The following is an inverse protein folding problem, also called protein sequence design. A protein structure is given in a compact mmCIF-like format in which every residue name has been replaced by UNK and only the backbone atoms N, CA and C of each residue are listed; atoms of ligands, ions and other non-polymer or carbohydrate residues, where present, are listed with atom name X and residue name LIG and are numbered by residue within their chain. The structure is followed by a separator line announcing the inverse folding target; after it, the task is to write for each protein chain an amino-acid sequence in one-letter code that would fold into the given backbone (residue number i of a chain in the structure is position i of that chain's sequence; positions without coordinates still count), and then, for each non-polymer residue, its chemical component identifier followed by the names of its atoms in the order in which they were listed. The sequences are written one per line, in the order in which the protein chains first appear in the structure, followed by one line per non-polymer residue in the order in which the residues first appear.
data_IF_227024807936
#
_entry.id   IF_227024807936
#
_cell.length_a   1.000
_cell.length_b   1.000
_cell.length_c   1.000
_cell.angle_alpha   90.00
_cell.angle_beta   90.00
_cell.angle_gamma   90.00
#
_symmetry.space_group_name_H-M   'P 1'
#
loop_
_entity.id
_entity.type
_entity.pdbx_description
1 polymer ?
#
# COMPACT_ATOMS: atom_id res chain seq x y z
N UNK A 1 -23.95 -19.85 3.21
CA UNK A 1 -25.72 -20.53 3.51
C UNK A 1 -25.68 -21.18 1.82
N UNK A 2 -26.74 -22.43 2.57
CA UNK A 2 -26.39 -23.46 1.62
C UNK A 2 -27.51 -22.88 0.14
N UNK A 3 -27.09 -22.37 -1.10
CA UNK A 3 -27.90 -21.88 -2.04
C UNK A 3 -29.07 -22.85 -1.94
N UNK A 4 -30.26 -22.01 -1.51
CA UNK A 4 -31.62 -22.92 -2.02
C UNK A 4 -32.23 -22.53 -3.34
N UNK A 5 -31.96 -23.68 -4.09
CA UNK A 5 -32.21 -23.63 -5.71
C UNK A 5 -33.44 -23.24 -6.02
N UNK A 6 -33.62 -22.51 -6.74
CA UNK A 6 -35.28 -22.10 -7.21
C UNK A 6 -35.65 -23.47 -7.48
N UNK A 7 -36.81 -23.08 -7.70
CA UNK A 7 -38.18 -24.32 -8.08
C UNK A 7 -37.42 -24.77 -9.71
N UNK A 8 -37.33 -24.26 -10.28
CA UNK A 8 -36.67 -24.35 -12.02
C UNK A 8 -35.59 -25.12 -12.24
N UNK A 9 -34.45 -24.29 -11.12
CA UNK A 9 -33.02 -25.47 -11.44
C UNK A 9 -33.38 -26.83 -10.51
N UNK A 10 -34.47 -27.09 -9.51
CA UNK A 10 -34.81 -28.28 -9.14
C UNK A 10 -35.34 -29.51 -10.20
N UNK A 11 -36.10 -28.49 -10.95
CA UNK A 11 -36.59 -29.68 -12.66
C UNK A 11 -35.49 -29.53 -13.18
N UNK A 12 -34.86 -28.39 -13.89
CA UNK A 12 -33.71 -28.73 -14.65
C UNK A 12 -32.89 -30.15 -14.46
N UNK A 13 -32.49 -29.99 -12.74
CA UNK A 13 -31.41 -31.04 -12.30
C UNK A 13 -32.40 -32.54 -11.79
N UNK A 14 -33.41 -32.28 -12.30
CA UNK A 14 -34.56 -33.54 -12.19
C UNK A 14 -34.76 -34.35 -13.74
N UNK A 15 -34.46 -33.39 -14.26
CA UNK A 15 -34.70 -33.36 -15.89
C UNK A 15 -33.18 -33.47 -16.49
N UNK A 16 -32.11 -33.70 -15.79
CA UNK A 16 -31.42 -34.35 -17.00
C UNK A 16 -30.83 -35.71 -15.71
N UNK A 17 -31.50 -36.24 -14.16
CA UNK A 17 -31.62 -37.17 -13.92
C UNK A 17 -32.15 -38.47 -14.32
N UNK A 18 -33.59 -37.95 -15.43
CA UNK A 18 -34.49 -38.71 -16.00
C UNK A 18 -34.07 -38.93 -17.19
N UNK A 19 -33.04 -38.77 -17.61
CA UNK A 19 -32.22 -38.95 -19.03
C UNK A 19 -32.88 -38.21 -20.50
N UNK A 20 -33.91 -37.74 -20.13
CA UNK A 20 -34.78 -36.95 -21.50
C UNK A 20 -33.56 -35.46 -22.21
N UNK A 21 -32.99 -36.08 -23.40
CA UNK A 21 -32.44 -35.23 -23.89
C UNK A 21 -33.35 -34.23 -24.72
N UNK A 22 -33.77 -32.98 -24.14
CA UNK A 22 -33.90 -32.06 -25.04
C UNK A 22 -33.04 -31.13 -25.63
N UNK A 23 -33.10 -31.05 -26.90
CA UNK A 23 -32.55 -30.31 -27.29
C UNK A 23 -32.43 -28.87 -27.31
N UNK A 24 -31.94 -28.12 -26.59
CA UNK A 24 -31.62 -26.70 -26.08
C UNK A 24 -31.44 -26.03 -27.33
N UNK A 25 -32.66 -25.25 -28.00
CA UNK A 25 -32.62 -24.26 -29.08
C UNK A 25 -31.92 -23.09 -28.52
N UNK A 26 -29.93 -23.10 -28.75
CA UNK A 26 -29.88 -21.63 -28.06
C UNK A 26 -30.06 -20.27 -28.68
N UNK A 27 -30.81 -19.78 -28.07
CA UNK A 27 -31.22 -18.22 -27.86
C UNK A 27 -30.15 -17.12 -27.44
N UNK A 28 -29.44 -16.54 -28.23
CA UNK A 28 -28.37 -15.75 -28.36
C UNK A 28 -29.38 -14.53 -27.50
N UNK A 29 -29.82 -14.54 -26.07
CA UNK A 29 -30.19 -13.54 -25.06
C UNK A 29 -29.04 -13.68 -24.48
N UNK A 30 -28.03 -12.54 -24.66
CA UNK A 30 -27.41 -11.75 -23.81
C UNK A 30 -27.92 -12.05 -22.40
N UNK A 31 -26.45 -12.58 -21.68
CA UNK A 31 -27.22 -12.84 -20.22
C UNK A 31 -26.75 -11.82 -19.08
N UNK A 32 -27.78 -10.82 -19.30
CA UNK A 32 -28.02 -9.82 -18.08
C UNK A 32 -28.22 -10.80 -17.00
N UNK A 33 -27.35 -10.83 -15.99
CA UNK A 33 -27.81 -11.18 -14.88
C UNK A 33 -28.71 -10.57 -14.00
N UNK A 34 -29.39 -10.59 -14.00
CA UNK A 34 -30.52 -10.12 -13.06
C UNK A 34 -30.34 -10.33 -11.17
N UNK A 35 -29.34 -9.57 -10.87
CA UNK A 35 -29.32 -9.45 -9.83
C UNK A 35 -30.48 -9.38 -9.16
N UNK A 36 -31.68 -9.74 -8.05
CA UNK A 36 -32.23 -9.55 -7.00
C UNK A 36 -31.73 -8.19 -6.25
N UNK A 37 -32.12 -7.41 -6.38
CA UNK A 37 -31.90 -6.63 -5.71
C UNK A 37 -32.70 -6.39 -4.04
N UNK A 38 -32.52 -6.60 -2.86
CA UNK A 38 -33.07 -6.22 -1.94
C UNK A 38 -33.19 -5.12 -1.27
N UNK A 39 -34.05 -4.59 -1.49
CA UNK A 39 -35.22 -3.55 -0.78
C UNK A 39 -34.88 -3.12 0.44
N UNK A 40 -35.44 -4.29 1.23
CA UNK A 40 -34.75 -4.43 2.94
C UNK A 40 -32.79 -3.72 3.13
N UNK A 41 -32.35 -4.10 2.50
CA UNK A 41 -30.83 -3.89 2.81
C UNK A 41 -30.42 -3.07 1.51
N UNK A 42 -30.55 -1.86 1.46
CA UNK A 42 -30.10 -1.08 -0.14
C UNK A 42 -29.05 -0.96 -0.09
N UNK A 43 -27.84 -1.24 -0.48
CA UNK A 43 -26.56 -1.34 -0.88
C UNK A 43 -26.39 0.38 -0.59
N UNK A 44 -25.34 0.71 0.34
CA UNK A 44 -24.98 1.94 1.14
C UNK A 44 -24.10 2.54 -0.47
N UNK A 45 -22.88 1.50 -0.63
CA UNK A 45 -22.05 1.87 -1.71
C UNK A 45 -22.05 2.07 -3.12
N UNK A 46 -21.64 3.13 -3.32
CA UNK A 46 -21.65 3.09 -5.29
C UNK A 46 -21.01 2.33 -5.57
N UNK A 47 -21.14 2.39 -7.15
CA UNK A 47 -20.16 1.51 -7.95
C UNK A 47 -18.62 2.24 -8.26
N UNK A 48 -18.85 3.37 -8.15
CA UNK A 48 -17.44 4.16 -8.30
C UNK A 48 -17.26 3.99 -6.85
N UNK A 49 -17.31 4.04 -5.43
CA UNK A 49 -16.98 3.59 -4.25
C UNK A 49 -16.09 2.34 -4.33
N UNK A 50 -17.23 1.44 -4.57
CA UNK A 50 -16.43 -0.24 -4.99
C UNK A 50 -15.61 -0.09 -5.51
N UNK A 51 -15.22 0.47 -6.83
CA UNK A 51 -13.55 0.76 -7.47
C UNK A 51 -12.99 0.86 -7.00
N UNK A 52 -12.92 2.06 -6.21
CA UNK A 52 -12.00 2.50 -5.39
C UNK A 52 -11.60 2.09 -4.13
N UNK A 53 -12.53 1.72 -2.85
CA UNK A 53 -11.80 0.73 -2.40
C UNK A 53 -11.25 -0.49 -2.71
N UNK A 54 -11.65 -1.36 -3.86
CA UNK A 54 -10.89 -2.49 -4.47
C UNK A 54 -9.47 -2.27 -4.61
N UNK A 55 -9.10 -0.56 -5.30
CA UNK A 55 -7.97 -0.17 -5.82
C UNK A 55 -6.94 -0.56 -4.40
N UNK A 56 -7.64 0.42 -3.14
CA UNK A 56 -6.54 0.54 -2.05
C UNK A 56 -6.34 -1.00 -1.66
N UNK A 57 -7.45 -1.51 -1.79
CA UNK A 57 -7.35 -3.26 -0.97
C UNK A 57 -6.05 -3.65 -1.65
N UNK A 58 -6.51 -3.59 -3.18
CA UNK A 58 -5.30 -4.33 -4.31
C UNK A 58 -3.81 -3.82 -3.76
N UNK A 59 -3.63 -2.69 -3.16
CA UNK A 59 -2.24 -2.01 -3.01
C UNK A 59 -1.45 -2.63 -1.66
N UNK A 60 -2.74 -2.72 -0.52
CA UNK A 60 -2.41 -3.23 0.63
C UNK A 60 -2.19 -4.58 0.35
N UNK A 61 -3.17 -5.47 -0.12
CA UNK A 61 -2.75 -6.80 -0.46
C UNK A 61 -1.59 -7.13 -1.12
N UNK A 62 -0.67 -6.38 -2.17
CA UNK A 62 0.62 -6.41 -2.57
C UNK A 62 1.30 -6.00 -1.70
N UNK A 63 1.29 -4.95 -1.17
CA UNK A 63 2.32 -4.96 0.19
C UNK A 63 2.27 -6.16 1.18
N UNK A 64 1.45 -6.68 1.94
CA UNK A 64 1.60 -7.84 2.62
C UNK A 64 1.68 -8.94 1.99
N UNK A 65 1.93 -9.26 0.63
CA UNK A 65 2.27 -10.06 0.14
C UNK A 65 3.93 -10.35 0.15
N UNK A 66 4.77 -9.26 -0.40
CA UNK A 66 5.99 -8.84 -0.42
C UNK A 66 6.36 -8.62 1.14
N UNK A 67 5.57 -8.33 2.16
CA UNK A 67 6.06 -8.78 3.81
C UNK A 67 6.00 -9.79 4.12
N UNK A 68 5.14 -10.61 3.99
CA UNK A 68 5.11 -11.97 4.18
C UNK A 68 5.94 -13.03 3.28
N UNK A 69 6.32 -12.53 2.31
CA UNK A 69 6.89 -13.25 1.50
C UNK A 69 8.81 -13.29 2.09
N UNK A 70 9.12 -12.05 2.50
CA UNK A 70 10.18 -11.79 3.70
C UNK A 70 10.38 -12.43 4.48
N UNK A 71 8.70 -12.49 5.53
CA UNK A 71 9.15 -13.02 6.97
C UNK A 71 9.04 -14.20 6.78
N UNK A 72 8.80 -14.82 6.01
CA UNK A 72 8.33 -16.28 6.03
C UNK A 72 9.20 -17.37 5.53
N UNK A 73 9.85 -16.42 4.24
CA UNK A 73 11.24 -17.33 3.51
C UNK A 73 10.74 -18.05 2.47
N UNK A 74 9.34 -17.64 1.97
CA UNK A 74 8.86 -18.74 1.11
C UNK A 74 7.77 -17.69 0.63
N UNK A 75 7.52 -17.80 -0.61
CA UNK A 75 6.84 -17.67 -1.81
C UNK A 75 5.58 -17.09 -0.86
N UNK A 76 4.19 -16.05 -1.00
CA UNK A 76 3.63 -15.68 -0.29
C UNK A 76 2.34 -14.94 -1.60
N UNK A 77 1.23 -15.35 -1.60
CA UNK A 77 0.70 -14.70 -2.70
C UNK A 77 -1.05 -14.46 -1.74
N UNK A 78 -1.48 -12.83 -2.23
CA UNK A 78 -2.23 -12.60 -1.54
C UNK A 78 -3.41 -11.84 -2.50
N UNK A 79 -4.46 -12.06 -2.80
CA UNK A 79 -5.29 -11.40 -3.25
C UNK A 79 -6.78 -11.00 -2.45
N UNK A 80 -7.07 -9.96 -3.20
CA UNK A 80 -8.88 -9.95 -3.03
C UNK A 80 -9.47 -10.89 -3.29
N UNK A 81 -10.38 -11.41 -2.23
CA UNK A 81 -11.17 -12.72 -2.73
C UNK A 81 -12.78 -12.03 -3.09
N UNK A 82 -12.88 -11.31 -2.08
CA UNK A 82 -14.54 -10.71 -1.72
C UNK A 82 -14.46 -9.22 -1.12
N UNK A 83 -15.25 -8.17 -1.47
CA UNK A 83 -15.81 -7.01 -1.08
C UNK A 83 -17.27 -7.16 -0.83
N UNK A 84 -17.81 -7.36 0.61
CA UNK A 84 -18.78 -7.43 0.54
C UNK A 84 -19.65 -6.47 1.94
N UNK A 85 -21.04 -6.01 1.73
CA UNK A 85 -21.57 -5.69 2.67
C UNK A 85 -22.39 -6.48 4.21
N UNK A 86 -22.44 -6.28 4.75
CA UNK A 86 -22.79 -7.06 5.92
C UNK A 86 -23.02 -6.49 7.12
N UNK A 87 -24.25 -6.53 7.82
CA UNK A 87 -24.52 -6.11 9.43
C UNK A 87 -23.69 -6.79 10.29
N UNK A 88 -23.09 -6.30 10.85
CA UNK A 88 -21.50 -6.63 12.06
C UNK A 88 -22.35 -7.13 12.51
N UNK A 89 -22.97 -7.61 13.21
CA UNK A 89 -23.92 -8.89 13.73
C UNK A 89 -23.69 -9.98 13.38
N UNK A 90 -24.01 -10.11 11.88
CA UNK A 90 -23.81 -11.23 11.09
C UNK A 90 -22.37 -11.47 10.81
N UNK A 91 -21.23 -10.75 10.45
CA UNK A 91 -19.79 -10.59 10.81
C UNK A 91 -19.68 -11.36 12.21
N UNK A 92 -19.83 -10.87 12.94
CA UNK A 92 -19.23 -11.09 14.13
C UNK A 92 -19.84 -12.25 14.65
N UNK A 93 -20.74 -12.97 14.08
CA UNK A 93 -21.40 -14.49 14.47
C UNK A 93 -20.89 -15.53 13.72
N UNK A 94 -20.06 -14.97 12.66
CA UNK A 94 -19.59 -15.66 11.32
C UNK A 94 -18.67 -16.30 12.00
N UNK A 95 -17.88 -15.42 12.62
CA UNK A 95 -16.14 -16.10 13.44
C UNK A 95 -15.86 -17.14 14.05
N UNK A 96 -15.17 -17.22 14.01
CA UNK A 96 -14.48 -18.35 15.37
C UNK A 96 -14.74 -17.73 16.50
N UNK A 97 -14.59 -18.68 18.01
CA UNK A 97 -14.69 -18.13 19.01
C UNK A 97 -12.97 -18.06 19.33
N UNK A 98 -12.27 -18.26 18.60
CA UNK A 98 -10.30 -18.58 18.90
C UNK A 98 -10.07 -18.04 17.34
N UNK A 99 -10.06 -16.55 17.43
CA UNK A 99 -9.43 -15.76 16.10
C UNK A 99 -8.43 -14.69 17.08
N UNK A 100 -7.34 -14.35 16.18
CA UNK A 100 -6.18 -13.27 16.35
C UNK A 100 -7.17 -12.20 15.62
N UNK A 101 -7.27 -11.33 16.23
CA UNK A 101 -8.28 -9.71 15.61
C UNK A 101 -7.34 -8.68 16.44
N UNK A 102 -7.07 -7.69 15.28
CA UNK A 102 -6.61 -6.68 16.26
C UNK A 102 -7.40 -5.69 15.76
N UNK A 103 -7.39 -4.36 16.81
CA UNK A 103 -8.27 -3.29 16.43
C UNK A 103 -6.92 -2.44 15.79
N UNK A 104 -7.61 -1.37 15.08
CA UNK A 104 -7.10 -0.63 14.83
C UNK A 104 -7.51 1.03 14.24
N UNK A 105 -7.23 1.81 15.01
CA UNK A 105 -7.44 2.78 15.18
C UNK A 105 -6.82 4.22 13.68
N UNK A 106 -7.35 4.87 13.46
CA UNK A 106 -7.43 5.72 12.16
C UNK A 106 -7.77 6.84 12.76
N UNK A 107 -6.91 7.95 12.51
CA UNK A 107 -7.62 9.37 13.87
C UNK A 107 -8.23 10.10 12.51
N UNK A 108 -7.84 10.01 11.34
CA UNK A 108 -8.53 11.09 10.12
C UNK A 108 -10.12 10.78 10.09
N UNK A 109 -10.44 9.37 10.46
CA UNK A 109 -11.99 9.31 10.77
C UNK A 109 -12.97 8.86 11.97
N UNK A 110 -11.93 9.27 13.18
CA UNK A 110 -12.23 9.22 14.49
C UNK A 110 -12.77 7.71 14.62
N UNK A 111 -12.48 6.42 14.39
CA UNK A 111 -13.04 5.08 13.99
C UNK A 111 -11.91 4.30 14.07
N UNK A 112 -12.61 2.85 14.39
CA UNK A 112 -11.92 1.47 14.40
C UNK A 112 -12.11 0.73 13.24
N UNK A 113 -11.11 0.04 13.04
CA UNK A 113 -11.21 -1.09 12.31
C UNK A 113 -10.86 -2.43 12.61
N UNK A 114 -11.39 -3.57 11.98
CA UNK A 114 -10.79 -4.52 12.77
C UNK A 114 -10.14 -5.24 11.18
N UNK A 115 -9.09 -6.11 11.95
CA UNK A 115 -8.23 -7.12 10.92
C UNK A 115 -8.27 -8.51 11.65
N UNK A 116 -8.91 -9.42 11.21
CA UNK A 116 -8.73 -10.79 11.63
C UNK A 116 -7.95 -11.66 10.48
N UNK A 117 -7.41 -12.88 11.08
CA UNK A 117 -6.05 -13.83 10.56
C UNK A 117 -6.79 -14.59 11.00
N UNK A 118 -6.64 -15.76 9.47
CA UNK A 118 -7.01 -16.66 10.47
C UNK A 118 -6.08 -18.11 10.66
N UNK A 119 -6.31 -18.79 11.56
CA UNK A 119 -5.62 -19.29 12.35
C UNK A 119 -4.47 -20.36 11.84
N UNK A 120 -4.61 -21.13 10.81
CA UNK A 120 -3.57 -21.16 9.54
C UNK A 120 -2.40 -20.40 9.25
N UNK A 121 -3.06 -19.23 8.77
CA UNK A 121 -1.93 -18.43 8.88
C UNK A 121 -1.36 -17.53 9.99
N UNK A 122 -1.94 -16.99 10.74
CA UNK A 122 -1.44 -16.83 12.61
C UNK A 122 -0.08 -17.85 12.54
N UNK A 123 -0.61 -19.18 13.08
CA UNK A 123 0.07 -20.38 13.86
C UNK A 123 1.78 -20.18 12.85
N UNK A 124 1.29 -20.03 11.31
CA UNK A 124 2.22 -19.96 10.36
C UNK A 124 3.54 -19.19 10.45
N UNK A 125 2.78 -17.62 10.73
CA UNK A 125 3.72 -17.06 10.92
C UNK A 125 4.63 -16.86 12.57
N UNK A 126 3.80 -17.34 13.33
CA UNK A 126 4.23 -17.31 14.49
C UNK A 126 5.88 -18.53 14.36
N UNK A 127 5.08 -19.83 13.95
CA UNK A 127 6.10 -20.85 13.92
C UNK A 127 7.64 -20.38 13.32
N UNK A 128 7.19 -19.82 12.29
CA UNK A 128 8.33 -18.85 11.33
C UNK A 128 9.21 -18.30 12.42
N UNK A 129 8.57 -17.08 12.94
CA UNK A 129 9.73 -16.17 13.63
C UNK A 129 9.94 -16.79 14.97
N UNK A 130 9.38 -17.85 15.27
CA UNK A 130 10.37 -18.56 16.00
C UNK A 130 11.49 -19.76 15.57
N UNK A 131 11.78 -19.83 14.04
CA UNK A 131 12.53 -20.43 13.42
C UNK A 131 12.12 -21.78 13.26
N UNK A 132 10.89 -22.17 13.47
CA UNK A 132 10.30 -23.31 12.74
C UNK A 132 10.23 -23.79 11.28
N UNK A 133 10.02 -24.73 10.91
CA UNK A 133 9.21 -24.74 9.35
C UNK A 133 7.74 -24.54 9.04
N UNK A 134 7.59 -23.66 7.92
CA UNK A 134 6.23 -23.77 7.16
C UNK A 134 5.44 -25.34 7.06
N UNK A 135 6.30 -26.13 6.39
CA UNK A 135 5.56 -27.55 5.73
C UNK A 135 4.38 -28.58 7.00
N UNK A 136 5.03 -28.10 8.18
CA UNK A 136 3.94 -29.03 9.50
C UNK A 136 3.51 -28.36 10.71
N UNK A 137 2.89 -27.24 10.22
CA UNK A 137 2.11 -25.77 11.18
C UNK A 137 0.73 -26.98 11.40
N UNK A 138 1.12 -27.55 12.32
CA UNK A 138 -0.16 -28.09 13.24
C UNK A 138 -1.13 -26.75 13.77
N UNK A 139 -2.07 -26.56 13.71
CA UNK A 139 -3.10 -25.65 14.11
C UNK A 139 -3.49 -25.87 15.72
N UNK A 140 -2.62 -25.99 16.41
CA UNK A 140 -3.36 -26.09 17.81
C UNK A 140 -4.87 -25.86 18.41
N UNK A 141 -5.60 -26.39 18.78
CA UNK A 141 -7.19 -25.96 19.30
C UNK A 141 -7.17 -25.69 20.89
N UNK A 142 -6.41 -24.62 20.82
CA UNK A 142 -6.41 -24.04 22.29
C UNK A 142 -6.33 -22.11 21.73
N UNK A 143 -6.26 -21.44 23.16
CA UNK A 143 -6.67 -20.33 23.00
C UNK A 143 -4.60 -19.85 23.07
N UNK A 144 -4.70 -18.50 22.07
CA UNK A 144 -2.86 -18.05 22.10
C UNK A 144 -2.22 -17.59 23.44
N UNK A 145 -1.00 -17.88 23.47
CA UNK A 145 -0.53 -17.47 24.78
C UNK A 145 0.25 -16.30 24.48
N UNK A 146 0.26 -15.54 25.27
CA UNK A 146 1.19 -14.09 25.25
C UNK A 146 2.26 -13.89 24.54
N UNK A 147 2.81 -14.37 24.64
CA UNK A 147 4.47 -14.62 23.60
C UNK A 147 3.94 -14.79 21.95
N UNK A 148 2.57 -15.83 22.08
CA UNK A 148 2.17 -15.43 20.33
C UNK A 148 1.54 -14.37 20.35
N UNK A 149 0.58 -13.65 20.84
CA UNK A 149 0.20 -12.54 20.80
C UNK A 149 1.35 -11.46 20.89
N UNK A 150 2.35 -11.22 21.38
CA UNK A 150 3.24 -10.22 21.25
C UNK A 150 4.29 -10.32 20.19
N UNK A 151 4.22 -11.59 19.86
CA UNK A 151 5.29 -11.89 18.21
C UNK A 151 4.08 -11.40 17.20
N UNK A 152 2.42 -11.46 17.34
CA UNK A 152 2.08 -11.06 16.19
C UNK A 152 1.60 -9.50 16.38
N UNK A 153 1.98 -8.76 17.59
CA UNK A 153 1.82 -6.91 17.25
C UNK A 153 2.98 -6.52 16.56
N UNK A 154 3.84 -7.23 16.24
CA UNK A 154 4.69 -6.26 14.92
C UNK A 154 4.45 -6.93 13.96
N UNK A 155 3.73 -7.93 13.46
CA UNK A 155 3.04 -8.12 12.62
C UNK A 155 1.75 -7.09 11.92
N UNK A 156 1.24 -6.72 12.89
CA UNK A 156 -0.08 -6.14 12.87
C UNK A 156 0.37 -4.63 12.68
N UNK A 157 1.64 -4.21 13.59
CA UNK A 157 2.19 -2.70 13.76
C UNK A 157 2.10 -2.67 12.19
N UNK A 158 3.07 -3.86 11.40
CA UNK A 158 3.44 -3.46 9.98
C UNK A 158 1.89 -3.73 8.89
N UNK A 159 1.25 -4.05 9.34
CA UNK A 159 0.03 -4.29 8.34
C UNK A 159 -0.62 -2.62 8.61
N UNK A 160 -0.79 -2.11 9.81
CA UNK A 160 -1.01 -0.54 10.04
C UNK A 160 -0.20 0.27 9.41
N UNK A 161 1.02 0.47 9.40
CA UNK A 161 1.46 1.22 8.34
C UNK A 161 1.89 0.71 6.82
N UNK A 162 1.38 -0.44 6.33
CA UNK A 162 0.81 -0.08 5.05
C UNK A 162 -0.82 0.24 4.87
N UNK A 163 -1.66 -0.07 5.65
CA UNK A 163 -2.95 0.93 5.75
C UNK A 163 -2.69 2.48 5.63
N UNK A 164 -1.85 2.77 6.56
CA UNK A 164 -1.53 4.34 6.74
C UNK A 164 -0.85 4.72 5.02
N UNK A 165 0.14 3.93 4.62
CA UNK A 165 0.39 4.49 3.44
C UNK A 165 -0.68 4.07 2.02
N UNK A 166 -1.08 3.40 2.24
CA UNK A 166 -2.67 3.38 1.48
C UNK A 166 -3.66 4.75 1.20
N UNK A 167 -3.95 4.89 2.54
CA UNK A 167 -4.38 6.22 2.80
C UNK A 167 -3.69 7.86 3.05
N UNK A 168 -2.25 7.59 2.42
CA UNK A 168 -1.51 8.69 2.16
C UNK A 168 -2.32 9.62 1.52
N UNK A 169 -3.68 9.88 0.46
CA UNK A 169 -4.07 10.72 0.31
C UNK A 169 -4.92 11.67 1.13
N UNK A 170 -5.05 11.07 2.16
CA UNK A 170 -5.73 11.63 3.24
C UNK A 170 -4.80 12.36 4.48
N UNK A 171 -5.39 14.00 4.74
CA UNK A 171 -4.55 14.71 5.53
C UNK A 171 -4.47 14.31 7.12
N UNK A 172 -3.35 14.19 7.76
CA UNK A 172 -3.40 13.79 9.40
C UNK A 172 -3.58 12.52 9.54
N UNK A 173 -3.46 11.13 8.45
CA UNK A 173 -3.95 10.27 8.74
C UNK A 173 -2.85 9.38 9.28
N UNK A 174 -3.05 8.89 10.92
CA UNK A 174 -2.16 8.65 11.32
C UNK A 174 -3.26 7.19 11.99
N UNK A 175 -2.05 5.82 11.39
CA UNK A 175 -2.99 4.41 11.93
C UNK A 175 -2.12 3.66 12.95
N UNK A 176 -2.61 3.74 14.14
CA UNK A 176 -2.33 2.90 15.25
C UNK A 176 -3.03 1.11 15.73
N UNK A 177 -1.90 0.41 16.10
CA UNK A 177 -2.81 -0.57 16.43
C UNK A 177 -2.90 -0.58 17.79
N UNK A 178 -4.38 -0.61 18.43
CA UNK A 178 -5.06 -0.39 19.73
C UNK A 178 -4.43 -1.56 20.56
N UNK A 179 -4.92 -2.73 20.21
CA UNK A 179 -4.66 -3.77 21.19
C UNK A 179 -5.18 -5.13 19.93
N UNK A 180 -4.70 -6.24 20.79
CA UNK A 180 -5.11 -7.41 19.79
C UNK A 180 -6.01 -8.44 20.76
N UNK A 181 -7.01 -8.80 20.47
CA UNK A 181 -7.91 -9.77 21.20
C UNK A 181 -7.59 -10.99 19.81
N UNK A 182 -7.94 -11.98 21.23
CA UNK A 182 -7.93 -13.41 21.13
C UNK A 182 -9.37 -13.84 20.93
N UNK A 183 -10.15 -13.29 21.37
CA UNK A 183 -11.78 -13.78 20.94
C UNK A 183 -12.57 -13.25 20.63
N UNK A 184 -13.78 -13.61 19.72
CA UNK A 184 -14.14 -12.54 19.06
C UNK A 184 -15.50 -11.94 19.82
N UNK A 185 -15.84 -12.73 20.92
CA UNK A 185 -16.93 -11.94 22.03
C UNK A 185 -16.42 -10.62 23.00
N UNK A 186 -14.91 -10.62 22.89
CA UNK A 186 -14.67 -9.63 23.69
C UNK A 186 -14.36 -7.85 22.85
N UNK A 187 -14.62 -8.32 21.64
CA UNK A 187 -14.66 -7.08 20.58
C UNK A 187 -15.98 -6.32 20.50
N UNK A 188 -15.80 -5.27 21.42
CA UNK A 188 -16.28 -3.81 21.19
C UNK A 188 -16.16 -3.09 20.64
N UNK A 189 -14.98 -2.90 19.29
CA UNK A 189 -14.76 -1.98 18.90
C UNK A 189 -15.70 -1.02 17.93
N UNK A 190 -16.71 -2.05 17.34
CA UNK A 190 -17.66 -1.61 16.09
C UNK A 190 -19.33 -2.04 17.14
N UNK A 191 -20.60 -0.72 16.57
CA UNK A 191 -21.49 -1.60 17.04
C UNK A 191 -22.16 -2.59 16.62
N UNK A 192 -22.72 -3.26 16.92
CA UNK A 192 -23.75 -4.30 16.87
C UNK A 192 -24.54 -4.18 15.87
N UNK A 193 -25.37 -2.96 15.70
CA UNK A 193 -26.42 -2.58 14.84
C UNK A 193 -25.61 -1.68 13.18
N UNK A 194 -24.35 -1.56 13.11
CA UNK A 194 -23.73 -1.17 12.50
C UNK A 194 -23.41 -1.92 11.19
N UNK A 195 -23.37 -1.04 10.18
CA UNK A 195 -23.38 -1.81 8.40
C UNK A 195 -21.40 -1.35 8.42
N UNK A 196 -20.78 -3.04 7.89
CA UNK A 196 -19.23 -3.03 7.66
C UNK A 196 -19.69 -3.25 6.42
N UNK A 197 -18.26 -2.94 5.66
CA UNK A 197 -17.72 -3.16 4.40
C UNK A 197 -16.48 -4.74 4.97
N UNK A 198 -17.05 -5.96 4.24
CA UNK A 198 -15.46 -6.76 4.76
C UNK A 198 -15.03 -6.99 3.75
N UNK A 199 -14.05 -6.84 3.88
CA UNK A 199 -12.62 -7.65 2.66
C UNK A 199 -11.66 -8.59 2.85
N UNK A 200 -12.14 -9.44 2.31
CA UNK A 200 -11.70 -11.03 2.66
C UNK A 200 -10.27 -11.20 1.54
N UNK A 201 -9.04 -10.97 1.71
CA UNK A 201 -8.04 -11.73 1.48
C UNK A 201 -7.98 -12.91 1.41
N UNK A 202 -7.72 -14.05 0.53
CA UNK A 202 -7.35 -14.99 0.03
C UNK A 202 -5.49 -15.11 0.36
N UNK A 203 -5.33 -15.74 1.37
CA UNK A 203 -3.82 -15.85 1.83
C UNK A 203 -2.98 -17.63 1.27
N UNK A 204 -2.26 -17.21 0.29
CA UNK A 204 -1.64 -18.34 0.34
C UNK A 204 0.26 -18.91 0.26
N UNK A 205 0.44 -19.52 0.66
CA UNK A 205 2.32 -19.70 1.74
C UNK A 205 2.43 -21.45 1.14
N UNK A 206 2.63 -21.44 0.33
CA UNK A 206 3.17 -23.38 -0.17
C UNK A 206 1.98 -23.55 -0.35
N UNK A 207 1.52 -24.44 0.53
CA UNK A 207 0.49 -25.75 0.26
C UNK A 207 -0.04 -25.02 2.01
N UNK A 208 0.13 -24.08 2.59
CA UNK A 208 -1.07 -23.69 3.43
C UNK A 208 -1.61 -22.19 2.70
N UNK A 209 -3.31 -22.78 3.42
CA UNK A 209 -4.63 -21.82 2.55
C UNK A 209 -4.91 -21.09 3.45
N UNK A 210 -5.63 -19.82 4.01
CA UNK A 210 -6.42 -19.15 4.83
C UNK A 210 -6.40 -17.61 4.54
N UNK A 211 -6.76 -16.85 5.41
CA UNK A 211 -7.38 -15.74 5.08
C UNK A 211 -6.92 -14.46 5.93
N UNK A 212 -7.44 -13.39 5.45
CA UNK A 212 -6.85 -12.18 6.10
C UNK A 212 -8.06 -11.04 5.95
N UNK A 213 -8.83 -10.91 6.92
CA UNK A 213 -10.08 -9.91 6.88
C UNK A 213 -10.33 -8.70 7.56
N UNK A 214 -10.43 -7.82 6.63
CA UNK A 214 -10.28 -6.70 7.35
C UNK A 214 -12.19 -6.01 7.26
N UNK A 215 -12.60 -5.67 8.67
CA UNK A 215 -13.67 -5.33 8.93
C UNK A 215 -14.12 -3.98 8.93
N UNK A 216 -14.57 -2.86 8.27
CA UNK A 216 -14.27 -1.43 8.18
C UNK A 216 -16.10 -1.11 8.47
N UNK A 217 -16.30 -0.46 9.10
CA UNK A 217 -17.72 0.46 9.25
C UNK A 217 -18.00 1.38 8.33
N UNK A 218 -18.90 1.33 7.48
CA UNK A 218 -19.66 1.97 6.34
C UNK A 218 -19.42 3.24 6.38
N UNK A 219 -19.59 3.88 7.37
CA UNK A 219 -19.08 5.63 8.05
C UNK A 219 -18.03 5.90 7.83
N UNK A 220 -16.62 4.98 7.61
CA UNK A 220 -16.13 5.34 7.63
C UNK A 220 -15.21 5.15 6.27
N UNK A 221 -15.64 4.38 5.67
CA UNK A 221 -15.84 3.71 4.00
C UNK A 221 -16.07 4.88 3.00
N UNK A 222 -16.95 5.69 3.41
CA UNK A 222 -17.22 6.68 3.00
C UNK A 222 -16.60 8.04 3.08
N UNK A 223 -16.15 8.47 4.30
CA UNK A 223 -15.15 9.13 4.52
C UNK A 223 -14.01 9.61 4.03
N UNK A 224 -13.10 7.81 3.92
CA UNK A 224 -12.47 7.69 2.82
C UNK A 224 -11.88 7.45 1.69
N UNK A 225 -12.73 7.21 0.93
CA UNK A 225 -13.22 7.29 -0.59
C UNK A 225 -13.52 8.81 -1.30
N UNK A 226 -14.17 9.72 -0.33
CA UNK A 226 -14.80 10.69 -0.57
C UNK A 226 -13.77 11.86 -1.42
N UNK A 227 -12.49 11.57 0.13
CA UNK A 227 -11.28 12.22 -0.49
C UNK A 227 -10.50 11.77 -1.37
N UNK A 228 -10.72 11.04 -1.64
CA UNK A 228 -9.75 9.73 -2.76
C UNK A 228 -10.37 10.13 -4.34
N UNK A 229 -12.12 10.32 -4.14
CA UNK A 229 -12.57 10.53 -5.48
C UNK A 229 -11.96 12.51 -5.94
N UNK A 230 -12.42 12.55 -5.11
CA UNK A 230 -12.11 14.31 -5.10
C UNK A 230 -10.46 14.98 -5.39
N UNK A 231 -9.84 13.65 -4.95
CA UNK A 231 -8.44 13.97 -5.45
C UNK A 231 -8.08 13.37 -7.01
N UNK A 232 -8.58 12.21 -7.43
CA UNK A 232 -9.01 11.72 -8.63
C UNK A 232 -9.79 12.83 -10.08
N UNK A 233 -10.69 13.62 -9.43
CA UNK A 233 -11.81 14.36 -10.19
C UNK A 233 -10.11 15.51 -10.70
N UNK A 234 -10.05 16.07 -9.55
CA UNK A 234 -8.06 17.10 -9.76
C UNK A 234 -7.68 16.52 -10.46
N UNK A 235 -7.63 15.38 -10.96
CA UNK A 235 -6.14 14.56 -11.85
C UNK A 235 -7.00 14.24 -13.11
N UNK A 236 -8.20 13.92 -13.17
CA UNK A 236 -8.79 13.83 -14.68
C UNK A 236 -9.44 15.04 -15.12
N UNK A 237 -10.24 15.92 -14.61
CA UNK A 237 -10.21 17.63 -15.12
C UNK A 237 -8.81 17.90 -15.35
N UNK A 238 -8.39 17.81 -16.53
CA UNK A 238 -7.94 18.88 -17.31
C UNK A 238 -7.02 19.91 -16.55
N UNK A 239 -5.67 19.31 -16.45
CA UNK A 239 -4.70 20.30 -16.02
C UNK A 239 -4.37 21.60 -16.45
N UNK A 240 -5.28 22.45 -15.51
CA UNK A 240 -5.11 24.25 -15.70
C UNK A 240 -4.99 24.27 -14.10
N UNK A 241 -4.04 24.32 -13.06
CA UNK A 241 -3.83 25.65 -12.26
C UNK A 241 -2.56 25.76 -12.15
N UNK A 242 -2.19 26.87 -12.41
CA UNK A 242 -0.75 27.41 -12.18
C UNK A 242 -0.41 27.05 -10.96
N UNK A 243 -1.46 27.03 -9.93
CA UNK A 243 -0.97 27.15 -8.28
C UNK A 243 -0.63 25.82 -8.07
N UNK A 244 -0.99 24.67 -8.61
CA UNK A 244 0.04 23.49 -8.25
C UNK A 244 1.58 23.08 -9.04
N UNK A 245 1.12 23.99 -10.19
CA UNK A 245 2.65 24.12 -11.00
C UNK A 245 3.68 25.09 -10.01
N UNK A 246 3.19 26.10 -9.65
CA UNK A 246 3.68 26.71 -8.90
C UNK A 246 4.20 26.22 -7.42
N UNK A 247 3.35 26.02 -7.06
CA UNK A 247 4.01 25.06 -5.48
C UNK A 247 4.83 24.55 -5.45
N UNK A 248 4.53 23.56 -6.83
CA UNK A 248 5.76 21.93 -6.53
C UNK A 248 7.47 22.89 -7.24
N UNK A 249 6.97 24.17 -8.78
CA UNK A 249 8.01 25.05 -8.54
C UNK A 249 8.43 25.75 -6.90
N UNK A 250 8.03 26.23 -6.41
CA UNK A 250 8.68 26.38 -5.19
C UNK A 250 8.77 25.72 -3.58
N UNK A 251 8.42 24.68 -4.05
CA UNK A 251 8.92 23.67 -2.99
C UNK A 251 10.34 23.01 -3.88
N UNK A 252 10.66 22.61 -5.24
CA UNK A 252 11.61 22.67 -5.58
C UNK A 252 12.59 23.83 -5.88
N UNK A 253 12.09 24.95 -5.47
CA UNK A 253 13.04 26.07 -5.56
C UNK A 253 13.45 26.34 -4.20
N UNK A 254 13.11 25.51 -2.76
CA UNK A 254 13.53 25.50 -1.93
C UNK A 254 14.82 24.30 -1.39
N UNK A 255 15.26 23.41 -2.85
CA UNK A 255 15.65 22.34 -2.48
C UNK A 255 17.00 22.92 -2.48
N UNK A 256 18.28 22.64 -2.03
CA UNK A 256 19.55 22.82 -1.35
C UNK A 256 20.46 22.04 -2.82
N UNK A 257 20.83 22.75 -3.74
CA UNK A 257 22.28 21.55 -4.73
C UNK A 257 23.39 22.53 -4.29
N UNK A 258 24.34 21.69 -4.27
CA UNK A 258 25.90 22.23 -4.38
C UNK A 258 26.13 22.50 -5.70
N UNK A 259 26.75 23.80 -5.60
CA UNK A 259 27.33 24.24 -7.05
C UNK A 259 28.82 25.04 -6.79
N UNK A 260 29.87 24.11 -7.38
CA UNK A 260 30.95 24.08 -7.37
C UNK A 260 31.79 24.83 -8.91
N UNK A 261 32.68 25.51 -8.65
CA UNK A 261 33.44 26.01 -9.59
C UNK A 261 34.87 25.73 -9.53
N UNK A 262 35.30 25.07 -10.85
CA UNK A 262 36.18 24.35 -10.75
C UNK A 262 37.92 25.22 -11.49
N UNK A 263 38.45 26.08 -10.99
CA UNK A 263 39.19 26.98 -11.21
C UNK A 263 40.18 26.13 -12.44
N UNK A 264 40.56 25.03 -11.66
CA UNK A 264 41.60 23.96 -13.35
C UNK A 264 41.99 23.03 -12.69
N UNK A 265 42.39 22.02 -13.04
CA UNK A 265 42.58 20.83 -12.68
C UNK A 265 44.23 20.60 -12.83
N UNK A 266 44.76 19.66 -11.68
CA UNK A 266 46.22 19.26 -12.15
C UNK A 266 46.75 18.20 -12.11
N UNK A 267 47.41 17.53 -13.18
CA UNK A 267 47.86 15.92 -13.04
C UNK A 267 49.30 15.86 -12.28
N UNK A 268 49.31 15.30 -11.30
CA UNK A 268 50.18 15.00 -10.36
C UNK A 268 50.89 13.82 -10.20
N UNK A 269 51.91 13.23 -10.18
CA UNK A 269 52.01 11.81 -9.83
C UNK A 269 51.74 11.40 -8.23
N UNK A 270 51.37 10.20 -7.87
CA UNK A 270 51.35 9.75 -6.36
C UNK A 270 52.63 10.26 -5.44
N UNK A 271 53.94 10.01 -6.07
CA UNK A 271 54.94 10.55 -4.70
C UNK A 271 54.67 12.07 -5.20
N UNK A 272 54.28 12.94 -5.63
CA UNK A 272 54.43 14.21 -5.77
C UNK A 272 53.16 14.72 -4.23
N UNK A 273 51.86 14.15 -4.37
CA UNK A 273 50.97 14.01 -3.97
C UNK A 273 50.89 13.96 -2.29
N UNK A 274 52.00 12.83 -1.91
CA UNK A 274 52.20 12.07 -0.79
C UNK A 274 53.17 13.20 0.11
N UNK A 275 54.30 14.09 -1.17
CA UNK A 275 55.04 14.90 -0.44
C UNK A 275 54.90 16.49 -0.49
N UNK A 276 53.95 16.62 -0.62
CA UNK A 276 52.85 18.18 -0.78
C UNK A 276 53.05 18.94 1.07
N UNK A 277 53.10 20.46 0.05
CA UNK A 277 54.04 21.02 2.32
C UNK A 277 52.84 22.24 1.35
N UNK A 278 52.86 23.03 2.58
CA UNK A 278 52.32 23.74 3.09
C UNK A 278 53.20 25.68 2.20
N UNK A 279 53.18 25.75 0.61
CA UNK A 279 53.46 26.59 0.49
C UNK A 279 54.09 26.14 -1.17
N UNK A 280 54.33 25.10 -1.46
CA UNK A 280 54.25 24.49 -2.70
C UNK A 280 53.47 25.24 -3.73
N UNK A 281 53.53 25.04 -5.09
CA UNK A 281 52.98 25.60 -5.92
C UNK A 281 52.91 24.65 -7.07
N UNK A 282 51.28 24.31 -7.21
CA UNK A 282 50.53 23.39 -7.79
C UNK A 282 50.22 24.41 -9.14
N UNK A 283 50.95 24.21 -10.02
CA UNK A 283 50.67 24.10 -11.77
C UNK A 283 49.42 23.71 -12.24
N UNK A 284 48.30 24.50 -12.03
CA UNK A 284 46.97 23.88 -12.98
C UNK A 284 46.87 24.19 -14.15
N UNK A 285 46.17 22.93 -15.13
CA UNK A 285 45.69 22.88 -16.71
C UNK A 285 45.04 23.89 -16.97
N UNK A 286 44.76 25.04 -16.89
CA UNK A 286 43.69 26.47 -16.69
C UNK A 286 44.52 27.44 -17.17
N UNK A 287 44.21 28.41 -18.30
CA UNK A 287 44.98 29.46 -18.63
C UNK A 287 44.23 30.85 -17.59
N UNK A 288 44.68 31.78 -17.56
CA UNK A 288 44.57 33.31 -16.73
C UNK A 288 43.68 33.29 -17.50
N UNK A 289 41.71 34.05 -17.44
CA UNK A 289 40.90 34.41 -18.54
C UNK A 289 39.48 33.29 -19.15
N UNK A 290 40.47 31.92 -19.05
CA UNK A 290 39.63 31.24 -19.87
C UNK A 290 38.36 30.76 -18.73
N UNK A 291 37.22 30.30 -19.64
CA UNK A 291 35.92 29.65 -18.90
C UNK A 291 36.09 28.92 -17.49
N UNK A 292 35.71 28.54 -16.40
CA UNK A 292 35.71 27.83 -15.56
C UNK A 292 34.28 26.71 -15.68
N UNK A 293 34.36 25.38 -15.48
CA UNK A 293 33.53 24.56 -15.06
C UNK A 293 33.03 24.65 -13.86
N UNK A 294 31.91 24.72 -14.28
CA UNK A 294 30.41 24.79 -13.10
C UNK A 294 29.73 23.40 -12.45
N UNK A 295 30.30 22.96 -11.71
CA UNK A 295 29.44 21.45 -11.50
C UNK A 295 28.03 21.88 -11.03
N UNK A 296 26.90 21.22 -10.20
CA UNK A 296 26.02 20.70 -9.30
C UNK A 296 25.83 19.34 -9.39
N UNK A 297 25.76 19.61 -7.96
CA UNK A 297 25.95 17.77 -7.61
C UNK A 297 27.08 17.00 -8.33
N UNK A 298 28.37 17.41 -8.32
CA UNK A 298 29.38 17.00 -9.10
C UNK A 298 28.48 16.60 -10.73
N UNK A 299 27.79 16.75 -11.39
CA UNK A 299 27.99 16.85 -12.55
C UNK A 299 28.36 18.06 -13.54
N UNK A 300 28.35 17.95 -14.42
CA UNK A 300 28.84 19.26 -15.48
C UNK A 300 28.02 19.38 -16.37
N UNK A 301 27.65 21.09 -15.49
CA UNK A 301 26.49 21.42 -16.43
C UNK A 301 26.59 23.11 -17.25
N UNK A 302 27.28 23.64 -16.78
CA UNK A 302 27.77 24.64 -17.17
C UNK A 302 29.07 25.49 -17.00
N UNK A 303 29.36 26.22 -18.13
CA UNK A 303 30.96 27.22 -18.29
C UNK A 303 30.43 28.24 -17.44
N UNK A 304 31.19 29.23 -16.70
CA UNK A 304 31.73 30.22 -16.04
C UNK A 304 32.60 31.04 -16.21
N UNK A 305 32.33 32.42 -16.21
CA UNK A 305 33.35 33.44 -15.84
C UNK A 305 34.38 33.68 -14.34
N UNK A 306 35.30 33.41 -13.79
CA UNK A 306 35.46 33.43 -12.09
C UNK A 306 35.83 35.35 -12.17
N UNK A 307 35.21 36.04 -11.26
CA UNK A 307 35.05 37.46 -10.93
C UNK A 307 34.89 37.42 -9.53
N UNK A 308 34.63 38.74 -9.21
CA UNK A 308 34.16 39.25 -7.73
C UNK A 308 32.93 40.21 -7.88
N UNK A 309 32.14 39.69 -6.95
CA UNK A 309 30.80 40.74 -6.68
C UNK A 309 30.82 41.00 -5.58
N UNK A 310 30.69 42.33 -4.72
CA UNK A 310 30.52 43.02 -3.52
C UNK A 310 31.64 41.99 -2.60
N UNK A 311 32.45 42.44 -3.35
CA UNK A 311 33.63 41.91 -2.36
C UNK A 311 33.88 40.18 -2.21
N UNK A 312 32.79 40.01 -2.86
CA UNK A 312 33.22 37.88 -2.83
C UNK A 312 32.95 37.41 -3.72
N UNK A 313 34.34 36.34 -4.17
CA UNK A 313 34.72 35.59 -5.19
C UNK A 313 33.11 34.74 -5.94
N UNK A 314 32.99 35.25 -6.48
CA UNK A 314 31.63 34.97 -7.74
C UNK A 314 31.96 34.28 -8.87
N UNK A 315 30.94 33.44 -9.74
CA UNK A 315 31.36 32.94 -10.64
C UNK A 315 30.09 32.93 -11.90
N UNK A 316 29.89 34.19 -13.16
CA UNK A 316 29.20 34.54 -13.78
C UNK A 316 28.80 33.51 -14.79
N UNK A 317 27.53 32.43 -14.51
CA UNK A 317 26.90 31.50 -16.18
C UNK A 317 27.39 32.01 -17.26
N UNK A 318 27.99 31.41 -18.13
CA UNK A 318 28.03 31.82 -19.60
C UNK A 318 27.23 30.81 -20.36
N UNK A 319 27.42 30.04 -20.48
CA UNK A 319 27.14 28.64 -21.46
C UNK A 319 26.86 27.87 -20.69
N UNK A 320 25.73 26.50 -21.13
CA UNK A 320 25.61 25.27 -20.94
C UNK A 320 26.67 24.52 -21.50
N UNK A 321 27.28 23.12 -20.93
CA UNK A 321 28.43 22.49 -20.81
C UNK A 321 27.63 21.48 -22.12
N UNK A 322 28.26 21.50 -23.22
CA UNK A 322 27.80 20.41 -24.39
C UNK A 322 28.66 18.85 -24.08
N UNK A 323 28.49 18.21 -23.09
CA UNK A 323 28.65 16.91 -22.90
C UNK A 323 27.92 15.88 -23.20
N UNK A 324 27.84 14.93 -24.35
CA UNK A 324 27.31 13.99 -24.72
C UNK A 324 26.80 13.16 -23.03
N UNK A 325 25.56 12.73 -22.61
CA UNK A 325 25.11 11.66 -22.37
C UNK A 325 26.22 10.23 -22.49
#
# INVERSE_FOLDING_TARGET
MAEILSQSQIDDLLNELAGVKIDKVSSDLEDHSIKNYDFKSPKKMSREQNKALSSLTDVIGRHLAAYFAGVLRNYCEINVDSIDEHPYYEYNNSLPDVLMTAVVDIDSINGSILLDMSNSITYTLIERMLGGSVDTTIIPNREFTEIEVALMERVFKKMCMFIQEALVNLPNTNVTLRNIETSTRFIKAIRIEEVVEVIVYSVTIGSIKGTITACIPYTYVEAMIMSVVKNEDKLNNNITTDEVRNAMLEELSNSLVDVCGIIGTAKLSLKDLMNLQSGDVIKLEQKVGNPVLVTINNNKWFWGEPGVKKSSKAIRFSKYYKGGF
#
